data_IF_015062324886
#
_entry.id   IF_015062324886
#
_cell.length_a   1.000
_cell.length_b   1.000
_cell.length_c   1.000
_cell.angle_alpha   90.00
_cell.angle_beta   90.00
_cell.angle_gamma   90.00
#
_symmetry.space_group_name_H-M   'P 1'
#
loop_
_entity.id
_entity.type
_entity.pdbx_description
1 polymer ?
#
# COMPACT_ATOMS: atom_id res chain seq x y z
N UNK A 1 4.98 -25.07 -22.97
CA UNK A 1 5.59 -24.59 -22.00
C UNK A 1 7.10 -25.09 -21.38
N UNK A 2 7.73 -24.37 -21.03
CA UNK A 2 8.67 -25.45 -20.41
C UNK A 2 8.71 -25.84 -18.89
N UNK A 3 9.31 -26.39 -18.60
CA UNK A 3 8.86 -27.06 -16.93
C UNK A 3 9.25 -26.16 -16.16
N UNK A 4 10.33 -25.62 -16.79
CA UNK A 4 10.31 -23.96 -15.49
C UNK A 4 9.41 -23.21 -15.62
N UNK A 5 8.38 -22.96 -16.33
CA UNK A 5 7.19 -21.75 -16.44
C UNK A 5 6.23 -22.67 -15.32
N UNK A 6 6.37 -23.63 -14.65
CA UNK A 6 5.03 -24.04 -13.90
C UNK A 6 5.71 -24.01 -12.39
N UNK A 7 4.75 -23.27 -11.69
CA UNK A 7 5.24 -22.81 -10.07
C UNK A 7 4.57 -24.17 -9.28
N UNK A 8 6.12 -25.00 -8.33
CA UNK A 8 6.13 -25.97 -8.17
C UNK A 8 4.87 -26.00 -7.07
N UNK A 9 4.12 -27.54 -6.54
CA UNK A 9 3.18 -27.03 -5.47
C UNK A 9 3.96 -26.51 -4.03
N UNK A 10 3.20 -25.89 -3.21
CA UNK A 10 3.38 -25.31 -2.22
C UNK A 10 4.32 -26.48 -0.83
N UNK A 11 5.71 -26.35 -0.41
CA UNK A 11 5.78 -27.92 -0.11
C UNK A 11 5.49 -27.88 1.15
N UNK A 12 5.38 -29.14 1.74
CA UNK A 12 5.00 -29.37 3.13
C UNK A 12 6.45 -28.68 3.98
N UNK A 13 6.63 -28.70 5.48
CA UNK A 13 7.34 -28.66 6.25
C UNK A 13 8.34 -30.24 6.07
N UNK A 14 7.46 -31.20 6.43
CA UNK A 14 7.99 -32.42 5.91
C UNK A 14 8.74 -32.54 4.57
N UNK A 15 8.04 -31.97 3.43
CA UNK A 15 8.95 -31.87 2.28
C UNK A 15 10.12 -30.74 1.91
N UNK A 16 9.88 -30.13 3.02
CA UNK A 16 11.00 -28.66 2.57
C UNK A 16 12.17 -29.66 3.20
N UNK A 17 11.99 -30.07 5.03
CA UNK A 17 12.93 -30.32 5.27
C UNK A 17 13.91 -31.50 4.64
N UNK A 18 13.35 -32.34 4.07
CA UNK A 18 13.97 -33.18 3.74
C UNK A 18 14.36 -32.83 2.55
N UNK A 19 14.26 -31.92 1.20
CA UNK A 19 15.13 -31.66 0.27
C UNK A 19 15.99 -31.19 0.10
N UNK A 20 16.21 -30.18 -0.70
CA UNK A 20 17.92 -29.13 -0.48
C UNK A 20 17.79 -28.31 -0.05
N UNK A 21 19.13 -27.34 0.73
CA UNK A 21 19.60 -26.39 1.20
C UNK A 21 20.66 -25.83 -0.21
N UNK A 22 20.12 -24.04 -0.10
CA UNK A 22 20.49 -23.21 -0.87
C UNK A 22 21.55 -22.18 0.31
N UNK A 23 22.49 -21.60 -0.30
CA UNK A 23 23.46 -20.75 0.16
C UNK A 23 22.83 -19.57 -0.34
N UNK A 24 22.57 -18.26 0.87
CA UNK A 24 22.34 -17.27 0.19
C UNK A 24 23.57 -16.50 0.53
N UNK A 25 24.24 -15.59 -0.05
CA UNK A 25 25.40 -14.69 0.50
C UNK A 25 24.83 -13.37 0.59
N UNK A 26 24.45 -12.92 1.76
CA UNK A 26 23.82 -11.50 1.58
C UNK A 26 24.93 -10.41 2.38
N UNK A 27 24.67 -8.87 1.63
CA UNK A 27 25.04 -8.19 2.03
C UNK A 27 26.77 -8.08 1.46
N UNK A 28 27.19 -6.98 1.65
CA UNK A 28 28.74 -6.96 1.34
C UNK A 28 29.57 -7.19 2.34
N UNK A 29 29.29 -7.86 3.56
CA UNK A 29 30.04 -8.20 4.53
C UNK A 29 30.16 -9.83 4.37
N UNK A 30 29.04 -10.71 3.19
CA UNK A 30 28.99 -12.06 2.84
C UNK A 30 28.13 -12.94 3.70
N UNK A 31 27.75 -12.92 5.05
CA UNK A 31 27.07 -13.68 5.50
C UNK A 31 26.26 -14.93 4.79
N UNK A 32 26.33 -16.23 5.02
CA UNK A 32 26.08 -17.21 4.22
C UNK A 32 24.53 -17.55 4.90
N UNK A 33 23.75 -17.72 4.49
CA UNK A 33 22.23 -17.87 5.06
C UNK A 33 21.86 -19.12 4.57
N UNK A 34 21.38 -20.15 5.15
CA UNK A 34 20.88 -21.82 4.68
C UNK A 34 18.93 -21.09 4.69
N UNK A 35 18.91 -21.32 3.15
CA UNK A 35 17.03 -21.85 3.03
C UNK A 35 16.65 -22.87 2.49
N UNK A 36 15.73 -23.79 2.68
CA UNK A 36 15.44 -24.84 1.81
C UNK A 36 14.81 -24.52 0.29
N UNK A 37 14.96 -24.93 -0.39
CA UNK A 37 14.86 -24.64 -2.12
C UNK A 37 13.99 -24.61 -2.34
N UNK A 38 13.23 -25.79 -2.03
CA UNK A 38 11.37 -26.02 -2.37
C UNK A 38 10.70 -24.58 -1.78
N UNK A 39 11.20 -23.97 -0.91
CA UNK A 39 10.31 -22.57 -0.09
C UNK A 39 10.58 -21.59 -1.56
N UNK A 40 11.90 -21.64 -1.58
CA UNK A 40 12.40 -20.10 -2.54
C UNK A 40 12.03 -20.60 -3.86
N UNK A 41 12.07 -21.90 -4.65
CA UNK A 41 11.05 -21.79 -5.98
C UNK A 41 10.05 -21.51 -5.83
N UNK A 42 9.11 -22.53 -4.82
CA UNK A 42 7.69 -22.25 -5.08
C UNK A 42 7.15 -20.73 -4.77
N UNK A 43 7.74 -19.76 -3.91
CA UNK A 43 7.41 -18.07 -3.43
C UNK A 43 8.02 -17.03 -5.07
N UNK A 44 9.52 -17.32 -5.10
CA UNK A 44 9.95 -16.73 -6.06
C UNK A 44 10.11 -17.16 -7.46
N UNK A 45 9.59 -16.62 -8.65
CA UNK A 45 10.02 -17.07 -9.86
C UNK A 45 11.46 -16.80 -10.22
N UNK A 46 12.08 -15.63 -9.76
CA UNK A 46 13.33 -15.16 -9.38
C UNK A 46 14.43 -16.86 -9.15
N UNK A 47 13.96 -16.69 -7.56
CA UNK A 47 15.05 -18.22 -7.35
C UNK A 47 14.83 -19.40 -8.18
N UNK A 48 13.16 -19.73 -8.83
CA UNK A 48 13.27 -20.94 -9.37
C UNK A 48 14.08 -20.64 -10.27
N UNK A 49 14.01 -20.24 -11.19
CA UNK A 49 14.65 -19.82 -12.20
C UNK A 49 16.26 -19.73 -12.48
N UNK A 50 16.74 -18.83 -10.88
CA UNK A 50 17.92 -19.08 -10.90
C UNK A 50 18.56 -20.61 -10.33
N UNK A 51 17.51 -21.61 -9.74
CA UNK A 51 18.07 -22.53 -8.87
C UNK A 51 17.21 -24.08 -9.84
N UNK A 52 16.50 -23.32 -10.78
CA UNK A 52 16.03 -24.96 -11.51
C UNK A 52 16.52 -25.14 -12.80
N UNK A 53 17.32 -23.78 -12.96
CA UNK A 53 18.13 -24.10 -14.78
C UNK A 53 19.36 -24.69 -14.44
N UNK A 54 20.17 -24.63 -15.88
CA UNK A 54 21.43 -24.47 -15.85
C UNK A 54 22.23 -23.52 -15.41
N UNK A 55 22.08 -22.75 -14.49
CA UNK A 55 22.95 -21.79 -13.98
C UNK A 55 24.14 -22.12 -13.20
N UNK A 56 25.41 -21.10 -12.79
CA UNK A 56 26.40 -21.46 -12.11
C UNK A 56 25.53 -21.60 -10.98
N UNK A 57 23.97 -21.16 -9.87
CA UNK A 57 23.67 -21.11 -9.05
C UNK A 57 22.63 -22.37 -8.74
N UNK A 58 22.51 -22.34 -9.61
CA UNK A 58 21.48 -24.04 -9.54
C UNK A 58 23.15 -25.13 -9.10
N UNK A 59 24.08 -25.53 -10.25
CA UNK A 59 24.72 -26.08 -9.87
C UNK A 59 25.48 -26.11 -8.55
N UNK A 60 26.01 -25.11 -8.01
CA UNK A 60 26.65 -25.01 -6.71
C UNK A 60 25.69 -24.75 -5.40
N UNK A 61 24.44 -24.70 -5.60
CA UNK A 61 23.53 -24.37 -4.65
C UNK A 61 23.82 -22.70 -4.32
N UNK A 62 24.20 -21.88 -4.52
CA UNK A 62 24.94 -20.83 -4.02
C UNK A 62 24.08 -19.40 -5.07
N UNK A 63 23.56 -18.61 -4.22
CA UNK A 63 22.93 -17.35 -4.82
C UNK A 63 23.85 -16.18 -4.23
N UNK A 64 24.46 -15.41 -4.83
CA UNK A 64 25.26 -14.08 -4.25
C UNK A 64 23.78 -12.72 -4.40
N UNK A 65 23.40 -12.25 -3.30
CA UNK A 65 22.71 -11.03 -3.06
C UNK A 65 23.27 -10.14 -2.36
N UNK A 66 25.00 -9.44 -3.33
CA UNK A 66 25.49 -8.84 -2.25
C UNK A 66 24.87 -7.00 -1.83
N UNK A 67 23.65 -6.78 -2.70
CA UNK A 67 23.11 -5.43 -2.72
C UNK A 67 22.04 -5.50 -1.68
N UNK A 68 21.21 -6.88 -1.02
CA UNK A 68 19.98 -7.03 -0.69
C UNK A 68 20.51 -6.22 1.09
N UNK A 69 20.02 -5.35 1.90
CA UNK A 69 19.95 -5.29 3.02
C UNK A 69 19.68 -6.87 3.78
N UNK A 70 20.78 -7.43 5.11
CA UNK A 70 20.56 -8.84 5.60
C UNK A 70 18.52 -8.32 6.37
N UNK A 71 18.44 -6.69 6.82
CA UNK A 71 17.13 -6.66 7.67
C UNK A 71 15.84 -6.88 6.75
N UNK A 72 15.82 -6.74 5.37
CA UNK A 72 15.10 -6.84 4.16
C UNK A 72 14.89 -8.56 4.04
N UNK A 73 15.86 -8.86 4.22
CA UNK A 73 16.32 -10.55 3.48
C UNK A 73 15.63 -11.65 4.58
N UNK A 74 16.05 -10.80 5.95
CA UNK A 74 15.11 -11.64 7.16
C UNK A 74 13.57 -11.68 7.23
N UNK A 75 12.83 -10.65 6.86
CA UNK A 75 11.90 -10.01 6.67
C UNK A 75 11.16 -11.83 5.62
N UNK A 76 11.94 -11.73 4.44
CA UNK A 76 11.49 -12.55 3.44
C UNK A 76 11.75 -14.10 4.08
N UNK A 77 13.17 -14.69 4.85
CA UNK A 77 13.01 -15.92 5.10
C UNK A 77 11.80 -15.95 6.25
N UNK A 78 11.74 -15.46 7.09
CA UNK A 78 10.61 -15.20 8.26
C UNK A 78 9.37 -15.62 7.95
N UNK A 79 8.80 -14.57 6.35
CA UNK A 79 7.84 -14.76 6.23
C UNK A 79 7.59 -16.61 5.21
N UNK A 80 8.56 -16.67 4.74
CA UNK A 80 8.78 -18.09 3.86
C UNK A 80 8.48 -19.09 5.01
N UNK A 81 9.15 -19.37 6.11
CA UNK A 81 8.59 -20.73 7.31
C UNK A 81 7.48 -19.79 7.88
N UNK A 82 7.07 -18.88 7.78
CA UNK A 82 5.79 -19.03 8.69
C UNK A 82 4.53 -18.86 7.80
N UNK A 83 5.02 -19.13 6.60
CA UNK A 83 3.35 -18.95 5.22
C UNK A 83 2.65 -18.01 5.82
N UNK A 84 3.22 -16.99 6.15
CA UNK A 84 2.37 -15.39 6.14
C UNK A 84 1.73 -15.47 7.08
N UNK A 85 1.51 -15.98 8.14
CA UNK A 85 0.48 -15.75 9.42
C UNK A 85 1.24 -14.46 10.60
N UNK A 86 -0.13 -13.96 10.34
CA UNK A 86 0.13 -12.53 11.18
C UNK A 86 0.77 -12.50 12.39
N UNK A 87 1.42 -12.90 13.08
CA UNK A 87 2.51 -12.68 13.72
C UNK A 87 4.12 -12.29 13.72
N UNK A 88 4.14 -12.85 12.34
CA UNK A 88 5.87 -12.52 11.86
C UNK A 88 6.20 -10.94 11.49
N UNK A 89 5.46 -10.07 11.75
CA UNK A 89 5.76 -8.38 11.86
C UNK A 89 5.25 -8.05 12.98
N UNK A 90 4.86 -8.61 14.05
CA UNK A 90 4.59 -7.86 15.47
C UNK A 90 5.91 -7.80 15.96
N UNK A 91 6.93 -8.28 15.78
CA UNK A 91 8.26 -8.16 16.46
C UNK A 91 8.90 -7.20 16.20
N UNK A 92 8.75 -6.38 14.86
CA UNK A 92 9.28 -5.13 14.14
C UNK A 92 8.40 -4.49 14.55
N UNK A 93 8.54 -3.25 15.11
CA UNK A 93 8.47 -2.10 15.15
C UNK A 93 8.35 -1.50 13.89
N UNK A 94 7.63 -1.32 13.19
CA UNK A 94 8.14 -1.49 11.30
C UNK A 94 7.63 0.10 11.03
N UNK A 95 8.85 0.82 10.73
CA UNK A 95 9.05 1.45 10.15
C UNK A 95 8.56 1.99 8.91
N UNK A 96 7.94 2.48 8.15
CA UNK A 96 7.32 2.64 6.83
C UNK A 96 7.93 2.65 5.89
N UNK A 97 9.32 3.35 5.77
CA UNK A 97 10.50 2.27 5.40
C UNK A 97 10.86 1.31 4.99
N UNK A 98 10.67 0.45 5.80
CA UNK A 98 11.51 -1.08 6.20
C UNK A 98 10.37 -1.53 4.94
N UNK A 99 8.94 -1.08 5.47
CA UNK A 99 7.84 -2.14 4.80
C UNK A 99 8.09 -2.43 3.23
N UNK A 100 8.38 -0.68 2.54
CA UNK A 100 8.21 -0.13 1.67
C UNK A 100 9.75 -0.88 0.59
N UNK A 101 10.89 -1.10 1.15
CA UNK A 101 12.23 -1.73 0.92
C UNK A 101 11.71 -3.24 0.78
N UNK A 102 10.67 -4.33 1.52
CA UNK A 102 10.65 -5.03 1.43
C UNK A 102 9.08 -5.57 0.44
N UNK A 103 8.92 -4.65 0.08
CA UNK A 103 7.58 -4.50 -0.82
C UNK A 103 8.49 -4.25 -2.78
N UNK A 104 9.37 -3.56 -2.38
CA UNK A 104 10.23 -3.34 -4.15
C UNK A 104 11.06 -4.66 -3.67
N UNK A 105 11.59 -5.44 -2.69
CA UNK A 105 12.58 -6.49 -2.93
C UNK A 105 11.33 -7.87 -3.48
N UNK A 106 10.03 -7.90 -2.84
CA UNK A 106 9.60 -9.13 -3.96
C UNK A 106 8.68 -8.85 -5.10
N UNK A 107 8.90 -7.16 -5.66
CA UNK A 107 9.20 -7.02 -7.01
C UNK A 107 10.06 -7.07 -7.80
N UNK A 108 11.47 -7.27 -7.19
CA UNK A 108 12.49 -7.62 -8.09
C UNK A 108 12.52 -8.88 -7.84
N UNK A 109 12.40 -9.71 -7.07
CA UNK A 109 12.41 -11.16 -6.97
C UNK A 109 11.28 -12.25 -7.32
N UNK A 110 10.50 -11.31 -7.63
CA UNK A 110 8.88 -12.14 -8.48
C UNK A 110 8.32 -12.60 -7.37
N UNK A 111 8.42 -12.64 -6.04
CA UNK A 111 7.90 -13.30 -5.20
C UNK A 111 6.26 -12.58 -4.58
N UNK A 112 5.36 -12.47 -5.30
CA UNK A 112 3.88 -11.56 -5.76
C UNK A 112 3.28 -12.37 -4.25
N UNK A 113 3.12 -13.14 -3.94
CA UNK A 113 2.27 -13.82 -2.18
C UNK A 113 3.10 -12.90 -1.37
N UNK A 114 4.16 -12.46 -1.43
CA UNK A 114 4.81 -11.55 -0.35
C UNK A 114 5.00 -10.50 -0.52
N UNK A 115 4.86 -9.90 -2.01
CA UNK A 115 5.18 -8.71 -1.98
C UNK A 115 3.06 -8.40 -1.81
N UNK A 116 2.17 -8.96 -1.97
CA UNK A 116 0.94 -8.61 -1.41
C UNK A 116 0.61 -8.47 0.09
N UNK A 117 1.39 -9.67 0.74
CA UNK A 117 1.03 -9.35 2.18
C UNK A 117 2.03 -8.23 2.81
N UNK A 118 2.89 -7.87 2.00
CA UNK A 118 3.75 -6.75 2.69
C UNK A 118 2.69 -5.05 2.07
N UNK A 119 2.12 -5.42 1.39
CA UNK A 119 1.11 -4.02 0.76
C UNK A 119 -0.35 -4.15 1.61
N UNK A 120 -0.55 -5.34 2.16
CA UNK A 120 -1.52 -5.55 3.21
C UNK A 120 -1.00 -4.55 4.39
N UNK A 121 -0.07 -5.13 4.77
CA UNK A 121 0.74 -4.53 6.23
C UNK A 121 0.88 -2.80 5.70
N UNK A 122 1.37 -2.52 4.72
CA UNK A 122 1.46 -0.79 4.40
C UNK A 122 0.04 -0.69 4.44
N UNK A 123 -0.85 -1.08 4.03
CA UNK A 123 -1.70 -0.54 3.98
C UNK A 123 -2.56 -0.54 5.78
N UNK A 124 -1.81 -1.06 6.62
CA UNK A 124 -2.09 -1.23 7.94
C UNK A 124 -1.98 -0.20 8.36
N UNK A 125 -0.31 0.36 8.36
CA UNK A 125 0.57 1.32 8.55
C UNK A 125 -0.24 2.93 8.38
N UNK A 126 -0.07 2.70 7.12
CA UNK A 126 -0.30 4.23 6.34
C UNK A 126 -1.58 4.49 6.27
N UNK A 127 -2.97 4.12 6.59
CA UNK A 127 -4.35 4.05 6.95
C UNK A 127 -4.92 4.06 8.09
N UNK A 128 -4.48 3.22 8.73
CA UNK A 128 -5.20 2.83 10.18
C UNK A 128 -4.08 3.72 10.99
N UNK A 129 -4.33 5.17 11.63
CA UNK A 129 -3.13 5.73 12.75
C UNK A 129 -3.16 5.29 14.09
N UNK A 130 -2.62 4.98 14.34
CA UNK A 130 -2.41 5.14 16.24
C UNK A 130 -2.00 6.10 16.16
N UNK A 131 -2.49 6.10 17.43
CA UNK A 131 -3.14 7.74 18.37
C UNK A 131 -1.38 8.91 18.30
N UNK A 132 -0.25 8.34 18.61
CA UNK A 132 0.70 8.98 18.63
C UNK A 132 1.92 8.74 17.27
N UNK A 133 1.74 8.56 16.47
CA UNK A 133 2.45 8.47 14.92
C UNK A 133 2.82 9.61 14.60
N UNK A 134 3.34 10.83 15.15
CA UNK A 134 3.56 11.65 14.33
C UNK A 134 4.64 11.73 13.24
N UNK A 135 4.19 12.11 11.78
CA UNK A 135 4.95 11.80 10.61
C UNK A 135 5.08 12.99 10.10
N UNK A 136 6.58 13.54 10.52
CA UNK A 136 7.04 14.74 9.94
C UNK A 136 8.50 14.01 9.16
N UNK A 137 9.33 12.98 9.61
CA UNK A 137 10.93 13.21 9.16
C UNK A 137 10.84 11.72 8.32
N UNK A 138 10.56 10.77 8.79
CA UNK A 138 10.44 9.45 8.36
C UNK A 138 9.13 9.23 7.02
N UNK A 139 8.53 10.36 6.48
CA UNK A 139 7.20 10.33 5.99
C UNK A 139 8.44 10.89 4.46
N UNK A 140 9.29 11.62 4.81
CA UNK A 140 9.98 12.18 3.27
C UNK A 140 11.04 11.05 2.51
N UNK A 141 11.96 10.45 3.30
CA UNK A 141 12.83 9.27 3.16
C UNK A 141 11.59 8.27 2.41
N UNK A 142 10.89 7.80 2.71
CA UNK A 142 9.68 6.83 2.12
C UNK A 142 8.96 7.57 0.97
N UNK A 143 8.99 8.46 0.56
CA UNK A 143 8.09 9.05 -0.30
C UNK A 143 9.48 9.35 -0.93
N UNK A 144 10.43 9.61 -1.31
CA UNK A 144 11.61 9.74 -1.85
C UNK A 144 12.15 8.09 -2.31
N UNK A 145 12.42 7.48 -1.18
CA UNK A 145 11.94 6.10 -1.97
C UNK A 145 11.35 5.73 -3.10
N UNK A 146 10.18 5.22 -2.76
CA UNK A 146 9.12 5.20 -3.45
C UNK A 146 9.14 5.60 -4.77
N UNK A 147 9.29 6.93 -5.07
CA UNK A 147 9.27 7.44 -6.49
C UNK A 147 10.91 7.18 -7.37
N UNK A 148 11.36 6.89 -6.61
CA UNK A 148 13.42 5.85 -6.99
C UNK A 148 12.91 4.97 -7.59
N UNK A 149 12.34 3.88 -6.49
CA UNK A 149 12.31 2.20 -7.07
C UNK A 149 11.09 1.66 -7.00
N UNK A 150 10.19 2.36 -7.49
CA UNK A 150 8.66 2.12 -7.59
C UNK A 150 8.07 2.46 -8.97
N UNK A 151 7.71 2.04 -9.60
CA UNK A 151 6.87 2.52 -10.54
C UNK A 151 5.25 3.10 -10.55
N UNK A 152 5.32 4.42 -10.83
CA UNK A 152 4.82 5.14 -10.43
C UNK A 152 2.88 4.86 -10.66
N UNK A 153 2.74 3.66 -11.28
CA UNK A 153 1.30 3.12 -11.77
C UNK A 153 1.10 1.98 -10.80
N UNK A 154 1.96 2.13 -9.87
CA UNK A 154 1.46 1.00 -8.63
C UNK A 154 0.68 1.87 -7.73
N UNK A 155 -0.36 0.97 -6.85
CA UNK A 155 -1.41 1.38 -6.28
C UNK A 155 -0.12 2.31 -4.24
N UNK A 156 0.65 1.40 -4.31
CA UNK A 156 1.38 2.20 -2.78
C UNK A 156 1.82 3.48 -3.34
N UNK A 157 2.34 3.72 -4.36
CA UNK A 157 2.54 5.09 -4.89
C UNK A 157 1.06 6.09 -4.52
N UNK A 158 0.04 6.09 -4.71
CA UNK A 158 -1.07 6.53 -4.58
C UNK A 158 -1.67 6.19 -3.16
N UNK A 159 -1.16 5.33 -2.60
CA UNK A 159 -1.48 5.37 -0.79
C UNK A 159 -0.86 6.06 0.14
N UNK A 160 0.81 6.22 -0.61
CA UNK A 160 1.48 7.27 0.15
C UNK A 160 0.76 8.89 0.01
N UNK A 161 0.48 9.08 -1.02
CA UNK A 161 -0.21 10.53 -1.61
C UNK A 161 -1.65 10.25 -0.54
N UNK A 162 -2.16 9.53 -0.53
CA UNK A 162 -3.58 9.70 0.20
C UNK A 162 -3.38 9.12 2.00
N UNK A 163 -2.20 8.87 2.26
CA UNK A 163 -1.98 8.75 3.73
C UNK A 163 -1.36 10.38 4.20
N UNK A 164 -0.53 10.54 3.23
CA UNK A 164 -0.23 12.00 3.48
C UNK A 164 -0.92 13.17 3.56
N UNK A 165 -1.61 12.98 2.64
CA UNK A 165 -3.30 13.72 2.55
C UNK A 165 -3.97 14.05 3.76
N UNK A 166 -4.47 12.48 3.98
CA UNK A 166 -5.28 12.53 5.58
C UNK A 166 -4.73 12.59 6.63
N UNK A 167 -3.20 12.65 6.87
CA UNK A 167 -2.31 12.47 8.10
C UNK A 167 -1.71 14.21 8.17
N UNK A 168 -1.41 14.77 7.14
CA UNK A 168 -0.82 16.18 7.56
C UNK A 168 -1.66 17.16 7.90
N UNK A 169 -1.41 17.78 9.03
CA UNK A 169 -2.07 19.14 9.48
C UNK A 169 -0.66 20.36 8.63
N UNK A 170 -1.59 21.03 8.01
CA UNK A 170 -1.35 21.84 7.30
C UNK A 170 -0.64 23.48 8.22
N UNK A 171 -0.97 22.94 9.97
CA UNK A 171 -1.05 23.75 10.42
C UNK A 171 0.34 24.16 11.51
N UNK A 172 1.38 23.09 10.74
CA UNK A 172 2.59 22.53 11.60
C UNK A 172 3.73 22.39 10.77
N UNK A 173 3.44 23.10 9.01
CA UNK A 173 4.08 23.15 8.14
C UNK A 173 4.17 23.50 7.30
N UNK A 174 4.57 24.82 6.55
CA UNK A 174 3.73 25.34 5.22
C UNK A 174 4.12 24.43 4.35
N UNK A 175 3.68 23.60 3.00
CA UNK A 175 4.22 22.96 2.31
C UNK A 175 5.62 24.02 1.33
N UNK A 176 5.34 25.85 1.79
CA UNK A 176 6.54 26.20 1.35
C UNK A 176 7.49 25.87 1.61
N UNK A 177 7.88 24.85 2.67
CA UNK A 177 9.33 24.48 2.98
C UNK A 177 9.59 22.97 2.76
N UNK A 178 8.64 22.06 2.97
CA UNK A 178 8.52 20.50 2.44
C UNK A 178 8.94 20.71 1.13
N UNK A 179 7.93 20.99 0.22
CA UNK A 179 7.80 20.99 -1.49
C UNK A 179 9.23 20.67 -1.70
N UNK A 180 10.62 21.57 -1.33
CA UNK A 180 12.03 21.21 -2.28
C UNK A 180 12.54 19.93 -1.90
N UNK A 181 12.08 18.78 -0.98
CA UNK A 181 12.19 17.79 -0.43
C UNK A 181 11.88 16.67 -0.85
N UNK A 182 10.64 16.95 -1.64
CA UNK A 182 10.02 16.19 -2.23
C UNK A 182 9.97 16.16 -3.80
N UNK A 183 9.31 14.42 -4.19
CA UNK A 183 9.36 14.46 -5.75
C UNK A 183 8.40 15.23 -6.44
N UNK A 184 8.68 16.38 -7.42
CA UNK A 184 7.49 16.72 -8.25
C UNK A 184 6.24 16.15 -8.69
N UNK A 185 6.09 15.00 -8.97
CA UNK A 185 5.57 14.12 -9.14
C UNK A 185 4.29 14.03 -8.00
N UNK A 186 5.15 13.68 -7.08
CA UNK A 186 4.33 13.47 -5.60
C UNK A 186 3.28 14.98 -5.42
N UNK A 187 4.14 15.91 -5.83
CA UNK A 187 3.57 17.29 -5.59
C UNK A 187 2.07 17.09 -6.48
N UNK A 188 2.15 17.12 -7.85
CA UNK A 188 0.97 16.91 -8.57
C UNK A 188 0.09 15.85 -8.16
N UNK A 189 0.40 15.20 -7.24
CA UNK A 189 -0.52 14.03 -7.12
C UNK A 189 -1.12 14.42 -6.03
N UNK A 190 -0.43 14.79 -5.22
CA UNK A 190 -1.21 15.47 -3.23
C UNK A 190 -2.35 16.97 -4.16
N UNK A 191 -1.86 17.42 -5.42
CA UNK A 191 -2.79 19.00 -5.86
C UNK A 191 -4.24 18.52 -6.58
N UNK A 192 -3.48 17.11 -7.20
CA UNK A 192 -5.00 16.38 -7.79
C UNK A 192 -5.75 15.25 -6.79
N UNK A 193 -5.62 15.08 -5.59
CA UNK A 193 -5.90 14.70 -4.64
C UNK A 193 -6.91 15.89 -3.61
N UNK A 194 -6.46 16.97 -3.12
CA UNK A 194 -7.13 17.88 -2.80
C UNK A 194 -7.97 18.89 -4.05
N UNK A 195 -8.04 18.76 -4.96
CA UNK A 195 -8.75 18.95 -5.71
C UNK A 195 -10.18 17.83 -5.51
N UNK A 196 -10.16 17.04 -5.62
CA UNK A 196 -11.57 15.56 -5.18
C UNK A 196 -11.68 16.12 -4.31
N UNK A 197 -11.44 16.38 -2.93
CA UNK A 197 -11.77 16.95 -1.77
C UNK A 197 -12.94 17.96 -1.89
N UNK A 198 -12.29 18.88 -2.73
CA UNK A 198 -13.07 20.07 -3.25
C UNK A 198 -13.85 20.46 -4.33
N UNK A 199 -14.42 18.59 -4.88
CA UNK A 199 -15.08 18.67 -5.56
C UNK A 199 -16.55 19.68 -5.41
N UNK A 200 -16.60 19.92 -6.34
CA UNK A 200 -18.09 20.87 -7.26
C UNK A 200 -19.32 20.08 -6.07
N UNK A 201 -20.11 19.42 -6.37
CA UNK A 201 -20.55 18.17 -5.76
C UNK A 201 -20.45 18.36 -3.76
N UNK A 202 -19.11 17.90 -3.39
CA UNK A 202 -18.72 17.95 -1.67
C UNK A 202 -19.48 19.57 -1.71
N UNK A 203 -18.80 20.22 -2.15
CA UNK A 203 -18.91 22.17 -1.95
C UNK A 203 -20.44 22.35 -2.02
N UNK A 204 -21.41 21.64 -2.86
CA UNK A 204 -22.49 22.07 -3.39
C UNK A 204 -23.27 21.31 -2.25
N UNK A 205 -22.87 20.08 -1.38
CA UNK A 205 -23.83 19.48 -0.11
C UNK A 205 -23.54 20.08 0.83
N UNK A 206 -22.25 21.14 1.27
CA UNK A 206 -21.86 22.11 2.38
C UNK A 206 -22.31 23.13 2.59
N UNK A 207 -22.87 23.60 1.09
CA UNK A 207 -23.47 24.57 1.44
C UNK A 207 -24.97 24.63 1.48
N UNK A 208 -25.40 23.73 0.84
CA UNK A 208 -26.96 23.12 1.21
C UNK A 208 -26.78 23.16 2.72
N UNK A 209 -26.58 22.13 3.31
CA UNK A 209 -26.32 22.13 4.94
C UNK A 209 -26.33 23.10 5.83
N UNK A 210 -25.48 23.72 5.06
CA UNK A 210 -24.89 25.34 6.32
C UNK A 210 -26.20 26.11 6.22
N UNK A 211 -27.23 26.52 4.78
CA UNK A 211 -28.05 27.11 4.32
C UNK A 211 -29.54 26.19 5.53
N UNK A 212 -29.33 25.23 5.29
CA UNK A 212 -30.36 24.44 6.27
C UNK A 212 -29.96 24.60 7.42
N UNK A 213 -28.82 24.61 8.07
CA UNK A 213 -28.89 24.56 9.90
C UNK A 213 -29.19 26.02 9.98
N UNK A 214 -28.46 26.95 9.28
CA UNK A 214 -29.17 28.43 9.64
C UNK A 214 -30.93 29.09 9.52
N UNK A 215 -31.27 28.21 8.74
CA UNK A 215 -32.95 28.06 8.55
C UNK A 215 -33.45 27.54 9.75
N UNK A 216 -32.96 26.31 10.41
CA UNK A 216 -33.02 25.60 11.65
C UNK A 216 -33.00 26.15 13.07
N UNK A 217 -31.67 27.22 13.15
CA UNK A 217 -31.24 27.63 14.06
C UNK A 217 -32.35 28.90 14.39
N UNK A 218 -32.74 29.49 13.34
CA UNK A 218 -33.82 31.15 13.03
C UNK A 218 -35.35 30.34 13.30
N UNK A 219 -35.31 29.27 12.98
CA UNK A 219 -37.22 28.25 13.66
C UNK A 219 -37.19 27.94 14.74
N UNK A 220 -35.78 27.63 15.45
CA UNK A 220 -36.06 27.13 16.59
C UNK A 220 -36.71 27.43 17.99
N UNK A 221 -36.65 29.22 17.61
CA UNK A 221 -37.44 29.81 18.70
C UNK A 221 -38.66 30.16 18.60
N UNK A 222 -39.45 29.33 17.72
CA UNK A 222 -40.97 30.08 16.78
C UNK A 222 -41.89 28.13 16.67
N UNK A 223 -41.53 27.07 17.13
CA UNK A 223 -42.34 25.79 17.11
C UNK A 223 -43.22 25.86 15.76
N UNK A 224 -42.52 25.90 14.59
CA UNK A 224 -43.60 25.90 13.57
C UNK A 224 -42.89 25.16 12.46
N UNK A 225 -44.11 24.30 11.68
CA UNK A 225 -44.15 23.26 10.57
C UNK A 225 -42.71 23.27 9.68
N UNK A 226 -42.23 24.47 9.30
CA UNK A 226 -40.94 24.72 8.44
C UNK A 226 -39.50 24.10 9.07
N UNK A 227 -39.93 24.23 10.90
CA UNK A 227 -38.76 23.89 11.38
C UNK A 227 -38.58 21.91 10.93
N UNK A 228 -39.39 21.58 10.58
CA UNK A 228 -39.49 20.64 10.54
C UNK A 228 -39.07 19.49 9.40
N UNK A 229 -39.19 20.75 8.32
CA UNK A 229 -38.66 20.69 6.41
C UNK A 229 -37.27 21.15 6.45
N UNK A 230 -37.04 22.31 7.07
CA UNK A 230 -35.28 22.23 7.57
C UNK A 230 -34.62 21.53 7.80
N UNK A 231 -34.84 20.63 8.69
CA UNK A 231 -34.57 19.64 9.71
C UNK A 231 -34.21 18.46 8.33
N UNK A 232 -35.02 18.29 7.74
CA UNK A 232 -34.88 17.08 6.93
C UNK A 232 -34.35 17.36 5.56
N UNK A 233 -34.22 18.82 5.42
CA UNK A 233 -33.62 19.31 4.17
C UNK A 233 -31.87 19.28 5.10
N UNK A 234 -31.37 19.27 6.51
CA UNK A 234 -30.01 19.35 6.99
C UNK A 234 -29.62 17.88 7.01
N UNK A 235 -30.28 17.03 7.16
CA UNK A 235 -30.48 15.58 7.29
C UNK A 235 -29.94 14.96 5.91
N UNK A 236 -30.86 15.16 4.96
CA UNK A 236 -30.55 14.93 3.69
C UNK A 236 -29.25 15.10 2.98
N UNK A 237 -28.79 16.30 3.15
CA UNK A 237 -27.72 17.17 2.91
C UNK A 237 -26.56 16.64 3.35
N UNK A 238 -26.77 16.37 5.14
CA UNK A 238 -25.53 16.03 5.83
C UNK A 238 -25.81 14.33 5.20
N UNK A 239 -26.16 13.83 5.08
CA UNK A 239 -26.14 12.00 4.93
C UNK A 239 -25.78 12.27 3.09
N UNK A 240 -26.18 13.00 2.59
CA UNK A 240 -25.70 12.78 1.03
C UNK A 240 -23.90 13.34 1.67
N UNK A 241 -23.28 14.10 2.11
CA UNK A 241 -22.15 14.39 2.48
C UNK A 241 -21.44 13.52 2.37
N UNK A 242 -21.85 12.50 3.56
CA UNK A 242 -21.53 11.68 4.29
C UNK A 242 -21.25 10.40 3.41
N UNK A 243 -22.15 10.43 2.53
CA UNK A 243 -22.31 8.77 1.47
C UNK A 243 -20.89 9.11 0.52
N UNK A 244 -21.03 10.90 0.11
CA UNK A 244 -19.86 11.25 -0.80
C UNK A 244 -18.39 11.04 -0.27
N UNK A 245 -18.49 11.10 0.84
CA UNK A 245 -17.17 11.07 1.91
C UNK A 245 -16.79 9.77 1.68
N UNK A 246 -17.71 9.00 2.35
CA UNK A 246 -17.35 7.48 2.26
C UNK A 246 -17.00 6.76 0.63
N UNK A 247 -17.60 7.23 -0.84
CA UNK A 247 -17.44 7.02 -1.60
C UNK A 247 -15.91 7.00 -2.04
N UNK A 248 -15.58 8.83 -1.52
CA UNK A 248 -13.86 8.71 -1.87
C UNK A 248 -13.18 7.98 -1.20
N UNK A 249 -13.53 7.52 0.27
CA UNK A 249 -12.86 6.42 0.77
C UNK A 249 -12.60 5.38 0.88
N UNK A 250 -13.36 4.57 0.20
CA UNK A 250 -13.47 3.16 0.16
C UNK A 250 -12.67 3.07 -1.35
N UNK A 251 -11.53 3.23 -0.96
CA UNK A 251 -10.32 2.84 -2.30
C UNK A 251 -9.55 1.40 -1.65
N UNK A 252 -9.49 0.65 -2.85
CA UNK A 252 -8.68 -0.35 -3.03
C UNK A 252 -7.28 -0.24 -3.68
N UNK A 253 -6.29 -0.57 -2.35
CA UNK A 253 -4.87 -0.58 -2.78
C UNK A 253 -4.48 -1.99 -2.95
N UNK A 254 -5.18 -3.26 -3.10
CA UNK A 254 -4.35 -4.26 -2.67
C UNK A 254 -4.25 -5.09 -3.71
N UNK A 255 -3.15 -5.49 -4.09
CA UNK A 255 -3.32 -6.89 -5.25
C UNK A 255 -3.88 -7.94 -4.93
N UNK A 256 -4.60 -8.21 -6.27
CA UNK A 256 -5.60 -9.05 -6.23
C UNK A 256 -4.95 -10.04 -6.82
N UNK A 257 -4.80 -11.47 -6.14
CA UNK A 257 -4.25 -12.38 -6.92
C UNK A 257 -5.21 -13.06 -7.97
N UNK A 258 -6.38 -12.50 -8.06
CA UNK A 258 -7.11 -13.18 -9.36
C UNK A 258 -8.00 -11.92 -9.89
N UNK A 259 -8.40 -12.43 -11.28
CA UNK A 259 -9.27 -11.40 -11.89
C UNK A 259 -10.68 -11.22 -11.01
N UNK A 260 -11.08 -12.91 -10.57
CA UNK A 260 -11.83 -13.11 -9.81
C UNK A 260 -12.47 -12.14 -8.30
N UNK A 261 -11.18 -12.07 -7.88
CA UNK A 261 -10.81 -11.49 -6.41
C UNK A 261 -10.99 -9.60 -6.64
N UNK A 262 -10.47 -9.20 -7.81
CA UNK A 262 -10.47 -7.71 -8.43
C UNK A 262 -12.37 -7.22 -8.79
N UNK A 263 -12.66 -8.63 -9.42
CA UNK A 263 -14.69 -8.25 -9.48
C UNK A 263 -15.27 -8.13 -8.19
N UNK A 264 -14.85 -9.20 -7.70
CA UNK A 264 -15.87 -9.34 -6.40
C UNK A 264 -14.93 -8.10 -5.46
N UNK A 265 -14.44 -7.87 -5.24
CA UNK A 265 -13.48 -6.21 -4.12
C UNK A 265 -14.07 -5.03 -5.61
N UNK A 266 -14.32 -4.82 -6.64
CA UNK A 266 -14.98 -3.89 -7.23
C UNK A 266 -16.34 -3.59 -6.70
N UNK A 267 -17.27 -4.59 -6.19
CA UNK A 267 -18.47 -4.15 -5.57
C UNK A 267 -18.47 -3.65 -4.37
N UNK A 268 -17.46 -3.67 -3.59
CA UNK A 268 -17.47 -2.84 -2.31
C UNK A 268 -16.53 -1.28 -2.15
N UNK A 269 -15.53 -1.57 -3.58
CA UNK A 269 -14.35 -0.32 -3.12
C UNK A 269 -13.98 -0.14 -4.97
N UNK A 270 -13.90 1.01 -5.09
CA UNK A 270 -13.06 1.47 -6.23
C UNK A 270 -11.69 1.80 -6.05
N UNK A 271 -11.73 0.57 -7.98
CA UNK A 271 -9.84 0.43 -7.54
C UNK A 271 -9.03 1.62 -8.37
N UNK A 272 -7.93 1.84 -8.49
CA UNK A 272 -6.81 2.71 -9.04
C UNK A 272 -7.16 2.44 -10.34
N UNK A 273 -7.02 3.80 -11.01
CA UNK A 273 -6.78 3.66 -12.35
C UNK A 273 -5.34 4.62 -12.72
N UNK A 274 -4.41 4.19 -13.64
CA UNK A 274 -3.48 4.94 -13.92
C UNK A 274 -3.67 5.19 -15.48
N UNK A 275 -3.19 7.10 -14.97
CA UNK A 275 -3.14 7.81 -16.58
C UNK A 275 -1.56 8.12 -16.88
N UNK A 276 -1.25 7.60 -18.36
CA UNK A 276 0.13 7.09 -18.54
C UNK A 276 0.14 8.68 -19.08
N UNK A 277 -0.26 9.20 -19.81
CA UNK A 277 0.39 10.84 -20.29
C UNK A 277 0.54 11.89 -19.11
N UNK A 278 -0.77 12.08 -18.09
CA UNK A 278 0.12 12.60 -16.97
C UNK A 278 0.43 11.88 -15.64
N UNK A 279 1.03 10.90 -15.84
CA UNK A 279 1.63 9.76 -14.79
C UNK A 279 0.94 10.07 -13.83
N UNK A 280 -0.44 9.75 -12.98
CA UNK A 280 -0.84 10.47 -12.83
C UNK A 280 -1.92 8.95 -11.99
N UNK A 281 -1.89 8.37 -10.69
CA UNK A 281 -3.06 7.53 -10.30
C UNK A 281 -4.40 8.26 -10.02
N UNK A 282 -5.59 7.64 -9.94
CA UNK A 282 -6.94 8.18 -9.91
C UNK A 282 -8.16 7.20 -9.56
N UNK A 283 -9.08 8.08 -8.73
CA UNK A 283 -10.43 6.69 -8.47
C UNK A 283 -11.21 7.43 -8.88
N UNK A 284 -12.33 6.80 -9.36
CA UNK A 284 -13.55 7.05 -10.02
C UNK A 284 -14.32 6.71 -9.62
#
# INVERSE_FOLDING_TARGET
MSSLDQVPPAPSVFTATAGDIVILKIGPGTCDYRVHHALLTHHSEYFRKALCGDWKEAREGVVPLLDVELQIFKFFVEWLYTGGEEDWMKSYNALGLVLLKAYVFGDRFIAPVFRSAIMDNIISHVLVPDKNDGLPDASMELINYAYTNIASKNAVVQLLVDGFCKHWSFEKGSIKTVHKELPSAFLHRILGRFGEEQSKALIDCRKRAAVAQRKMDEYRNYEKAPFTEAQTQYRAASNKEKRLKKELHNRCYREHGTDQDKKHCAEACVHMRYDKDADYGFFE
#
